data_IF_933125765948
#
_entry.id   IF_933125765948
#
_cell.length_a   1.000
_cell.length_b   1.000
_cell.length_c   1.000
_cell.angle_alpha   90.00
_cell.angle_beta   90.00
_cell.angle_gamma   90.00
#
_symmetry.space_group_name_H-M   'P 1'
#
loop_
_entity.id
_entity.type
_entity.pdbx_description
1 polymer ?
#
# COMPACT_ATOMS: atom_id res chain seq x y z
N UNK A 1 14.57 -41.97 -14.65
CA UNK A 1 14.65 -42.41 -16.32
C UNK A 1 13.85 -40.92 -16.49
N UNK A 2 13.29 -40.63 -16.04
CA UNK A 2 12.81 -38.88 -16.59
C UNK A 2 13.97 -37.68 -16.41
N UNK A 3 14.95 -37.63 -15.00
CA UNK A 3 15.59 -37.26 -14.65
C UNK A 3 17.34 -37.11 -16.04
N UNK A 4 17.11 -38.19 -16.54
CA UNK A 4 18.49 -38.81 -17.38
C UNK A 4 18.00 -38.29 -18.83
N UNK A 5 16.51 -38.15 -19.36
CA UNK A 5 15.90 -38.16 -20.33
C UNK A 5 16.21 -36.32 -20.57
N UNK A 6 15.44 -35.52 -19.30
CA UNK A 6 15.61 -34.16 -19.54
C UNK A 6 17.04 -33.56 -19.46
N UNK A 7 18.37 -34.65 -18.66
CA UNK A 7 19.92 -34.21 -19.63
C UNK A 7 20.10 -34.47 -20.77
N UNK A 8 19.16 -34.87 -21.22
CA UNK A 8 19.43 -34.99 -23.04
C UNK A 8 19.07 -33.84 -24.53
N UNK A 9 18.13 -33.13 -24.16
CA UNK A 9 16.75 -32.03 -23.89
C UNK A 9 18.46 -30.93 -24.49
N UNK A 10 19.26 -31.01 -23.57
CA UNK A 10 20.59 -29.72 -24.12
C UNK A 10 21.62 -30.24 -25.47
N UNK A 11 21.20 -31.75 -25.29
CA UNK A 11 22.33 -32.36 -26.28
C UNK A 11 21.27 -32.63 -27.28
N UNK A 12 20.54 -32.51 -27.76
CA UNK A 12 19.99 -32.62 -28.95
C UNK A 12 19.83 -30.94 -29.74
N UNK A 13 20.82 -31.60 -31.31
CA UNK A 13 20.86 -30.85 -32.27
C UNK A 13 19.73 -29.89 -32.87
N UNK A 14 18.29 -30.69 -33.04
CA UNK A 14 17.29 -30.11 -33.69
C UNK A 14 16.79 -29.56 -32.62
N UNK A 15 15.69 -28.61 -33.35
CA UNK A 15 14.66 -28.16 -32.52
C UNK A 15 13.08 -29.18 -32.57
N UNK A 16 12.89 -29.39 -33.64
CA UNK A 16 11.74 -30.64 -34.00
C UNK A 16 11.91 -31.58 -33.57
N UNK A 17 12.96 -32.25 -33.25
CA UNK A 17 13.16 -33.43 -32.23
C UNK A 17 12.95 -33.10 -30.97
N UNK A 18 14.01 -31.42 -30.05
CA UNK A 18 13.59 -31.46 -28.85
C UNK A 18 12.60 -31.30 -28.82
N UNK A 19 11.15 -30.35 -30.12
CA UNK A 19 10.05 -30.01 -29.34
C UNK A 19 9.04 -31.38 -29.27
N UNK A 20 9.49 -32.64 -29.80
CA UNK A 20 8.94 -34.21 -30.14
C UNK A 20 8.93 -34.50 -28.70
N UNK A 21 10.22 -34.45 -27.86
CA UNK A 21 10.64 -35.18 -26.95
C UNK A 21 9.92 -34.39 -25.69
N UNK A 22 10.03 -33.41 -25.71
CA UNK A 22 9.34 -32.34 -24.27
C UNK A 22 7.92 -32.42 -25.04
N UNK A 23 7.36 -33.07 -26.17
CA UNK A 23 5.60 -33.35 -25.53
C UNK A 23 5.63 -34.76 -25.44
N UNK A 24 6.16 -35.67 -25.50
CA UNK A 24 6.26 -37.81 -25.46
C UNK A 24 6.56 -37.24 -24.03
N UNK A 25 7.33 -36.47 -23.55
CA UNK A 25 7.63 -36.19 -21.79
C UNK A 25 6.71 -35.86 -21.26
N UNK A 26 5.63 -34.74 -21.52
CA UNK A 26 4.60 -34.58 -21.28
C UNK A 26 3.46 -35.07 -21.03
N UNK A 27 3.24 -35.86 -22.19
CA UNK A 27 2.03 -36.61 -22.25
C UNK A 27 2.48 -38.36 -20.84
N UNK A 28 3.89 -38.13 -21.05
CA UNK A 28 4.14 -39.58 -20.17
C UNK A 28 4.33 -39.45 -18.64
N UNK A 29 4.44 -38.72 -18.55
CA UNK A 29 4.11 -37.66 -16.86
C UNK A 29 3.04 -36.93 -16.18
N UNK A 30 2.12 -37.05 -17.23
CA UNK A 30 0.63 -36.55 -16.79
C UNK A 30 0.44 -37.42 -15.78
N UNK A 31 -0.44 -36.92 -14.54
CA UNK A 31 -1.29 -37.67 -13.85
C UNK A 31 -0.41 -38.73 -12.88
N UNK A 32 0.87 -38.13 -13.33
CA UNK A 32 1.63 -38.70 -12.23
C UNK A 32 2.49 -37.84 -11.22
N UNK A 33 1.84 -38.11 -9.69
CA UNK A 33 2.48 -37.54 -8.71
C UNK A 33 4.23 -37.39 -8.48
N UNK A 34 4.53 -38.15 -8.62
CA UNK A 34 6.25 -38.58 -8.25
C UNK A 34 7.20 -37.32 -9.60
N UNK A 35 6.34 -37.57 -10.14
CA UNK A 35 7.05 -36.21 -11.41
C UNK A 35 6.72 -35.06 -11.97
N UNK A 36 5.79 -34.59 -10.77
CA UNK A 36 5.22 -33.17 -10.97
C UNK A 36 6.45 -32.10 -11.29
N UNK A 37 7.47 -32.09 -10.60
CA UNK A 37 8.37 -31.10 -10.31
C UNK A 37 9.50 -31.06 -11.86
N UNK A 38 9.51 -32.57 -11.98
CA UNK A 38 10.36 -32.51 -13.47
C UNK A 38 9.29 -32.16 -14.66
N UNK A 39 8.18 -32.47 -14.44
CA UNK A 39 6.59 -31.89 -15.50
C UNK A 39 7.59 -30.64 -15.41
N UNK A 40 6.87 -29.20 -14.73
CA UNK A 40 6.81 -28.53 -14.28
C UNK A 40 8.44 -27.99 -14.99
N UNK A 41 9.71 -28.18 -14.67
CA UNK A 41 11.16 -28.26 -15.36
C UNK A 41 10.70 -28.32 -17.25
N UNK A 42 10.09 -29.64 -17.11
CA UNK A 42 10.03 -29.53 -18.81
C UNK A 42 9.34 -28.48 -19.15
N UNK A 43 7.97 -28.29 -19.01
CA UNK A 43 7.06 -27.02 -19.49
C UNK A 43 7.25 -25.62 -19.40
N UNK A 44 8.30 -25.69 -18.90
CA UNK A 44 9.27 -24.37 -18.61
C UNK A 44 9.84 -24.25 -19.96
N UNK A 45 10.69 -25.08 -20.20
CA UNK A 45 11.53 -25.19 -21.22
C UNK A 45 11.03 -25.14 -22.53
N UNK A 46 9.44 -25.88 -22.58
CA UNK A 46 8.94 -25.83 -23.84
C UNK A 46 8.22 -24.41 -23.70
N UNK A 47 7.65 -23.40 -22.84
CA UNK A 47 7.44 -22.25 -22.70
C UNK A 47 8.59 -21.11 -23.36
N UNK A 48 9.76 -21.30 -22.65
CA UNK A 48 10.58 -20.93 -23.08
C UNK A 48 11.63 -20.54 -24.80
N UNK A 49 11.25 -21.83 -25.14
CA UNK A 49 11.45 -22.13 -26.54
C UNK A 49 10.35 -21.41 -27.77
N UNK A 50 9.17 -21.38 -27.01
CA UNK A 50 7.78 -20.69 -27.93
C UNK A 50 7.91 -19.55 -27.68
N UNK A 51 8.74 -18.83 -26.06
CA UNK A 51 8.86 -17.09 -26.16
C UNK A 51 9.80 -16.76 -27.27
N UNK A 52 11.02 -17.37 -27.22
CA UNK A 52 11.71 -17.11 -28.55
C UNK A 52 11.49 -17.22 -29.76
N UNK A 53 10.46 -18.17 -30.20
CA UNK A 53 9.73 -18.19 -31.54
C UNK A 53 8.63 -16.42 -31.70
N UNK A 54 8.40 -16.03 -30.65
CA UNK A 54 7.50 -14.58 -30.27
C UNK A 54 6.12 -15.36 -29.98
N UNK A 55 5.40 -16.41 -30.26
CA UNK A 55 4.55 -17.04 -29.37
C UNK A 55 3.95 -16.77 -28.08
N UNK A 56 3.83 -15.47 -27.97
CA UNK A 56 3.71 -15.45 -26.13
C UNK A 56 2.43 -16.19 -25.93
N UNK A 57 1.33 -16.19 -26.66
CA UNK A 57 0.07 -16.63 -26.20
C UNK A 57 -0.04 -17.96 -25.86
N UNK A 58 0.80 -18.48 -26.56
CA UNK A 58 0.96 -20.40 -26.57
C UNK A 58 1.91 -20.49 -25.20
N UNK A 59 2.89 -19.67 -25.15
CA UNK A 59 4.47 -19.56 -24.09
C UNK A 59 2.86 -19.31 -22.88
N UNK A 60 2.00 -18.63 -22.64
CA UNK A 60 1.27 -18.48 -21.41
C UNK A 60 0.24 -19.35 -21.25
N UNK A 61 -0.32 -19.56 -22.38
CA UNK A 61 -1.24 -20.94 -22.06
C UNK A 61 -0.43 -22.43 -21.21
N UNK A 62 0.28 -22.66 -22.12
CA UNK A 62 1.29 -23.79 -21.81
C UNK A 62 1.44 -23.77 -19.93
N UNK A 63 1.70 -22.39 -19.84
CA UNK A 63 3.08 -22.32 -18.26
C UNK A 63 1.45 -22.05 -17.04
N UNK A 64 0.49 -21.66 -17.82
CA UNK A 64 -1.21 -21.23 -16.83
C UNK A 64 -1.69 -22.41 -16.73
N UNK A 65 -1.52 -23.73 -17.32
CA UNK A 65 -1.87 -25.01 -17.22
C UNK A 65 -1.27 -25.53 -15.90
N UNK A 66 -0.45 -24.92 -15.30
CA UNK A 66 0.45 -25.81 -14.54
C UNK A 66 -0.01 -24.96 -12.91
N UNK A 67 -0.24 -25.85 -11.70
CA UNK A 67 -0.63 -25.11 -10.87
C UNK A 67 0.74 -25.77 -9.87
N UNK A 68 1.77 -24.89 -9.80
CA UNK A 68 2.91 -25.15 -9.29
C UNK A 68 2.90 -24.97 -7.51
N UNK A 69 1.57 -24.11 -7.19
CA UNK A 69 1.82 -23.82 -6.19
C UNK A 69 1.45 -25.22 -5.06
N UNK A 70 0.66 -26.17 -5.46
CA UNK A 70 -0.06 -27.86 -5.05
C UNK A 70 1.31 -28.63 -5.05
N UNK A 71 2.46 -28.34 -5.74
CA UNK A 71 3.66 -29.28 -5.48
C UNK A 71 4.45 -29.50 -4.44
N UNK A 72 4.42 -30.40 -3.65
CA UNK A 72 4.58 -30.17 -2.45
C UNK A 72 6.46 -30.03 -2.25
N UNK A 73 6.73 -31.41 -2.82
CA UNK A 73 8.05 -31.34 -3.34
C UNK A 73 9.20 -30.25 -3.96
N UNK A 74 8.49 -29.03 -4.57
CA UNK A 74 9.74 -28.47 -5.11
C UNK A 74 9.67 -27.20 -4.06
N UNK A 75 10.87 -26.61 -3.95
CA UNK A 75 11.54 -25.87 -3.17
C UNK A 75 10.78 -24.67 -3.06
N UNK A 76 10.52 -23.59 -2.58
CA UNK A 76 9.71 -22.57 -2.35
C UNK A 76 10.44 -21.44 -3.31
N UNK A 77 11.15 -21.36 -3.72
CA UNK A 77 12.64 -20.67 -4.45
C UNK A 77 11.86 -20.51 -5.56
N UNK A 78 12.00 -21.97 -6.47
CA UNK A 78 11.79 -22.52 -7.30
C UNK A 78 9.70 -22.28 -7.50
N UNK A 79 8.90 -22.60 -6.76
CA UNK A 79 7.68 -22.06 -6.71
C UNK A 79 7.78 -20.82 -7.58
N UNK A 80 8.18 -20.19 -6.81
CA UNK A 80 8.25 -18.31 -6.81
C UNK A 80 8.21 -17.94 -8.18
N UNK A 81 9.55 -18.33 -8.55
CA UNK A 81 10.03 -18.18 -9.64
C UNK A 81 8.77 -18.35 -10.96
N UNK A 82 8.45 -19.75 -10.77
CA UNK A 82 7.71 -20.10 -11.74
C UNK A 82 6.26 -19.03 -11.56
N UNK A 83 6.09 -18.95 -10.24
CA UNK A 83 4.43 -18.41 -10.46
C UNK A 83 4.74 -16.83 -10.85
N UNK A 84 6.20 -16.08 -10.53
CA UNK A 84 6.29 -14.61 -11.52
C UNK A 84 6.68 -14.63 -12.72
N UNK A 85 7.11 -15.82 -13.13
CA UNK A 85 7.14 -15.95 -14.76
C UNK A 85 5.71 -16.24 -15.61
N UNK A 86 4.90 -17.29 -15.09
CA UNK A 86 3.23 -16.96 -14.91
C UNK A 86 2.33 -15.59 -15.20
N UNK A 87 3.14 -14.61 -14.30
CA UNK A 87 2.75 -13.54 -13.78
C UNK A 87 2.86 -12.25 -15.16
N UNK A 88 4.49 -12.28 -15.42
CA UNK A 88 5.28 -11.71 -16.42
C UNK A 88 4.80 -12.09 -17.45
N UNK A 89 4.27 -13.39 -18.19
CA UNK A 89 3.50 -13.91 -19.23
C UNK A 89 2.51 -12.90 -19.35
N UNK A 90 1.41 -13.59 -18.34
CA UNK A 90 -0.20 -12.92 -18.43
C UNK A 90 -0.16 -11.17 -18.69
N UNK A 91 0.97 -10.51 -18.36
CA UNK A 91 1.17 -9.34 -18.29
C UNK A 91 1.47 -9.17 -19.78
N UNK A 92 2.36 -9.49 -20.17
CA UNK A 92 3.11 -9.57 -21.97
C UNK A 92 1.41 -9.28 -22.58
N UNK A 93 0.63 -10.54 -22.45
CA UNK A 93 -1.05 -11.06 -23.04
C UNK A 93 -1.93 -9.92 -22.86
N UNK A 94 -1.31 -9.12 -21.53
CA UNK A 94 -2.44 -8.66 -21.39
C UNK A 94 -3.85 -8.40 -20.26
N UNK A 95 -3.71 -10.22 -19.89
CA UNK A 95 -4.65 -10.71 -19.07
C UNK A 95 -4.43 -10.59 -17.63
N UNK A 96 -5.23 -9.39 -17.38
CA UNK A 96 -4.72 -8.76 -15.78
C UNK A 96 -5.46 -9.34 -15.05
N UNK A 97 -6.53 -9.94 -15.56
CA UNK A 97 -7.34 -10.77 -13.98
C UNK A 97 -7.23 -12.12 -13.90
N UNK A 98 -6.04 -12.74 -14.33
CA UNK A 98 -5.14 -13.97 -14.55
C UNK A 98 -4.24 -13.52 -13.59
N UNK A 99 -3.45 -12.15 -14.02
CA UNK A 99 -2.36 -12.12 -13.40
C UNK A 99 -2.56 -11.79 -11.85
N UNK A 100 -3.38 -10.94 -11.73
CA UNK A 100 -3.68 -10.63 -10.44
C UNK A 100 -4.25 -11.82 -9.58
N UNK A 101 -4.58 -12.87 -9.86
CA UNK A 101 -5.25 -14.16 -9.15
C UNK A 101 -3.61 -15.09 -8.92
N UNK A 102 -2.93 -15.62 -9.69
CA UNK A 102 -1.90 -15.44 -9.95
C UNK A 102 -0.67 -15.14 -9.03
N UNK A 103 -0.91 -14.18 -9.02
CA UNK A 103 -0.04 -12.98 -8.18
C UNK A 103 -0.38 -13.19 -6.42
N UNK A 104 -1.57 -13.20 -6.39
CA UNK A 104 -1.93 -14.12 -4.73
C UNK A 104 -1.74 -15.00 -4.29
N UNK A 105 -1.51 -15.73 -5.27
CA UNK A 105 -0.58 -17.15 -4.55
C UNK A 105 0.71 -17.42 -3.83
N UNK A 106 1.81 -15.90 -4.20
CA UNK A 106 2.87 -15.98 -3.67
C UNK A 106 2.44 -15.39 -2.36
N UNK A 107 3.09 -15.92 -1.18
CA UNK A 107 3.32 -15.43 -0.20
C UNK A 107 4.52 -14.88 0.81
N UNK A 108 3.97 -13.30 0.29
CA UNK A 108 4.85 -12.19 0.65
C UNK A 108 5.78 -12.51 2.33
N UNK A 109 5.50 -13.66 3.28
CA UNK A 109 6.02 -13.80 4.07
C UNK A 109 7.90 -14.50 3.94
N UNK A 110 7.47 -14.62 3.07
CA UNK A 110 8.46 -15.62 2.20
C UNK A 110 9.81 -14.43 2.29
N UNK A 111 9.33 -13.15 1.88
CA UNK A 111 10.23 -11.73 1.10
C UNK A 111 10.28 -11.26 2.70
N UNK A 112 9.51 -11.08 3.52
CA UNK A 112 10.05 -10.47 5.03
C UNK A 112 11.24 -10.71 5.42
N UNK A 113 11.91 -9.24 5.68
CA UNK A 113 13.38 -9.24 6.00
C UNK A 113 14.07 -10.15 7.31
N UNK A 114 14.56 -10.79 6.88
CA UNK A 114 15.01 -11.65 8.09
C UNK A 114 16.17 -10.78 9.02
N UNK A 115 16.05 -10.59 10.30
CA UNK A 115 16.73 -10.08 11.21
C UNK A 115 18.02 -10.22 10.70
N UNK A 116 19.05 -9.00 10.72
CA UNK A 116 20.64 -9.00 10.74
C UNK A 116 21.14 -10.24 11.33
N UNK A 117 21.40 -11.12 10.78
CA UNK A 117 22.15 -12.50 11.23
C UNK A 117 23.84 -11.72 11.40
N UNK A 118 24.69 -12.25 12.49
CA UNK A 118 25.63 -12.27 12.41
C UNK A 118 26.82 -13.25 11.33
N UNK A 119 27.71 -12.98 11.03
CA UNK A 119 28.46 -14.23 10.13
C UNK A 119 28.10 -15.20 10.62
N UNK A 120 28.79 -15.69 12.33
CA UNK A 120 28.28 -16.58 13.26
C UNK A 120 27.14 -17.34 13.08
N UNK A 121 25.93 -16.81 13.14
CA UNK A 121 25.30 -17.27 12.47
C UNK A 121 24.46 -17.99 11.83
N UNK A 122 25.02 -17.29 10.46
CA UNK A 122 24.89 -17.76 9.66
C UNK A 122 25.92 -19.29 8.77
N UNK A 123 27.10 -18.76 9.89
CA UNK A 123 27.65 -20.06 9.22
C UNK A 123 27.44 -21.58 10.12
N UNK A 124 26.50 -21.50 11.38
CA UNK A 124 26.07 -22.02 12.55
C UNK A 124 24.86 -22.70 11.31
N UNK A 125 23.84 -21.85 10.66
CA UNK A 125 22.61 -22.01 10.11
C UNK A 125 22.78 -23.24 8.55
N UNK A 126 23.90 -22.76 8.22
CA UNK A 126 24.60 -23.14 7.27
C UNK A 126 24.88 -24.72 7.49
N UNK A 127 25.87 -25.11 8.09
CA UNK A 127 26.38 -26.53 8.93
C UNK A 127 24.68 -27.20 9.70
N UNK A 128 23.85 -26.42 9.92
CA UNK A 128 22.81 -27.35 10.95
C UNK A 128 21.93 -27.87 9.18
N UNK A 129 21.71 -26.75 7.99
CA UNK A 129 21.16 -27.31 6.82
C UNK A 129 21.97 -28.24 5.97
N UNK A 130 22.84 -28.59 6.47
CA UNK A 130 23.78 -29.59 5.45
C UNK A 130 23.37 -30.81 6.69
N UNK A 131 23.55 -30.94 7.33
CA UNK A 131 23.37 -32.11 8.60
C UNK A 131 21.89 -32.37 8.06
N UNK A 132 20.77 -31.68 8.36
CA UNK A 132 19.64 -31.68 7.90
C UNK A 132 19.85 -32.72 6.48
N UNK A 133 20.36 -31.95 5.48
CA UNK A 133 20.21 -32.12 4.17
C UNK A 133 21.08 -33.77 3.83
N UNK A 134 22.00 -34.35 4.95
CA UNK A 134 22.52 -35.40 5.16
C UNK A 134 21.61 -36.91 5.43
N UNK A 135 20.44 -36.05 6.13
CA UNK A 135 19.53 -37.06 6.91
C UNK A 135 18.40 -37.17 6.43
N UNK A 136 18.40 -36.81 5.84
CA UNK A 136 16.89 -36.40 4.41
C UNK A 136 16.11 -37.49 4.02
N UNK A 137 15.27 -37.65 4.12
CA UNK A 137 14.23 -39.07 3.28
C UNK A 137 13.74 -38.65 1.93
N UNK A 138 13.74 -39.05 0.60
CA UNK A 138 13.33 -38.98 -0.59
C UNK A 138 12.38 -38.08 -0.64
N UNK A 139 11.14 -38.04 0.35
CA UNK A 139 10.13 -37.38 0.77
C UNK A 139 9.43 -36.47 1.02
N UNK A 140 10.83 -36.20 2.00
CA UNK A 140 10.64 -35.02 2.45
C UNK A 140 10.56 -33.33 1.68
N UNK A 141 10.41 -32.45 2.06
CA UNK A 141 10.57 -30.90 1.58
C UNK A 141 12.02 -30.54 1.29
N UNK A 142 12.91 -30.21 0.30
CA UNK A 142 14.17 -29.71 0.20
C UNK A 142 14.18 -28.71 1.44
N UNK A 143 15.78 -28.48 2.32
CA UNK A 143 16.10 -27.94 3.02
C UNK A 143 16.29 -26.70 2.67
N UNK A 144 15.90 -25.63 2.70
CA UNK A 144 15.84 -24.05 1.81
C UNK A 144 17.14 -23.41 2.74
N UNK A 145 18.51 -23.59 1.92
CA UNK A 145 19.27 -22.46 2.59
C UNK A 145 18.62 -21.16 2.30
N UNK A 146 19.16 -20.61 3.59
CA UNK A 146 19.30 -19.03 3.68
C UNK A 146 19.28 -18.27 2.19
N UNK A 147 19.39 -18.30 1.08
CA UNK A 147 19.39 -17.78 -0.18
C UNK A 147 18.47 -16.54 -0.06
N UNK A 148 19.46 -15.91 -1.03
CA UNK A 148 19.41 -14.26 -1.11
C UNK A 148 18.23 -14.18 -1.94
N UNK A 149 17.18 -13.89 -1.32
CA UNK A 149 15.28 -13.82 -1.95
C UNK A 149 15.21 -12.28 -2.76
N UNK A 150 16.26 -11.54 -2.39
CA UNK A 150 16.24 -9.74 -2.51
C UNK A 150 15.71 -9.65 -4.47
N UNK A 151 16.34 -10.41 -5.41
CA UNK A 151 16.15 -10.12 -6.90
C UNK A 151 14.38 -10.62 -7.18
N UNK A 152 13.81 -11.77 -6.45
CA UNK A 152 12.76 -12.32 -6.75
C UNK A 152 11.75 -11.26 -5.98
N UNK A 153 12.21 -10.51 -4.55
CA UNK A 153 10.98 -9.50 -4.07
C UNK A 153 10.63 -8.62 -4.65
N UNK A 154 12.25 -7.94 -5.91
CA UNK A 154 12.12 -7.12 -6.82
C UNK A 154 10.84 -7.00 -7.82
N UNK A 155 11.76 -8.43 -8.26
CA UNK A 155 10.20 -8.62 -9.65
C UNK A 155 9.19 -8.92 -9.07
N UNK A 156 9.00 -9.61 -8.24
CA UNK A 156 7.58 -9.36 -7.58
C UNK A 156 6.69 -8.09 -7.33
N UNK A 157 7.47 -7.00 -6.20
CA UNK A 157 6.90 -5.98 -6.23
C UNK A 157 6.92 -5.10 -8.03
N UNK A 158 8.15 -5.07 -8.81
CA UNK A 158 7.71 -4.52 -9.81
C UNK A 158 6.47 -5.60 -10.71
N UNK A 159 6.06 -6.97 -10.75
CA UNK A 159 4.59 -6.48 -11.43
C UNK A 159 3.79 -6.26 -11.05
N UNK A 160 3.79 -6.20 -9.44
CA UNK A 160 2.73 -5.47 -8.37
C UNK A 160 2.39 -4.48 -9.18
N UNK A 161 3.33 -3.38 -8.91
CA UNK A 161 3.28 -1.83 -8.94
C UNK A 161 2.58 -1.66 -11.11
N UNK A 162 3.28 -3.01 -11.45
CA UNK A 162 2.20 -2.44 -13.21
C UNK A 162 0.70 -3.12 -12.78
N UNK A 163 0.68 -4.01 -12.00
CA UNK A 163 -1.29 -4.57 -11.81
C UNK A 163 -1.87 -3.65 -11.20
N UNK A 164 -1.11 -2.46 -10.22
CA UNK A 164 -2.08 -2.20 -9.32
C UNK A 164 -2.04 -0.51 -10.26
N UNK A 165 -0.87 -0.70 -11.08
CA UNK A 165 -0.93 1.28 -12.07
C UNK A 165 -2.30 0.62 -12.61
N UNK A 166 -2.21 -0.14 -13.63
CA UNK A 166 -3.37 -0.48 -14.72
C UNK A 166 -4.51 -0.41 -14.17
N UNK A 167 -4.80 -1.24 -12.54
CA UNK A 167 -5.93 -0.53 -11.85
C UNK A 167 -6.14 0.64 -11.06
N UNK A 168 -5.67 1.75 -11.52
CA UNK A 168 -5.55 3.20 -10.99
C UNK A 168 -5.71 3.23 -9.47
N UNK A 169 -4.92 1.98 -8.59
CA UNK A 169 -5.23 1.48 -7.14
C UNK A 169 -3.85 2.28 -6.64
N UNK A 170 -3.98 3.54 -6.57
CA UNK A 170 -2.27 4.58 -6.13
C UNK A 170 -2.25 4.08 -4.71
N UNK A 171 -2.77 4.01 -3.57
CA UNK A 171 -2.03 3.59 -2.40
C UNK A 171 -1.58 2.25 -2.40
N UNK A 172 -2.31 0.82 -3.17
CA UNK A 172 -1.60 -0.35 -3.29
C UNK A 172 -0.31 -0.15 -4.04
N UNK A 173 -0.08 0.80 -5.22
CA UNK A 173 1.13 1.24 -5.29
C UNK A 173 1.92 1.79 -5.07
N UNK A 174 1.88 2.78 -3.84
CA UNK A 174 2.70 3.35 -2.68
C UNK A 174 3.29 2.55 -1.70
N UNK A 175 2.80 1.46 -1.31
CA UNK A 175 2.36 0.14 -0.52
C UNK A 175 3.63 -0.41 -1.26
N UNK A 176 3.61 -1.54 -2.06
CA UNK A 176 4.56 -1.83 -2.81
C UNK A 176 5.67 -0.86 -2.94
N UNK A 177 6.18 0.16 -4.04
CA UNK A 177 7.24 0.95 -3.76
C UNK A 177 7.75 1.12 -2.34
N UNK A 178 6.88 1.19 -0.84
CA UNK A 178 7.41 1.47 0.17
C UNK A 178 7.87 0.12 0.77
N UNK A 179 7.57 -1.29 0.03
CA UNK A 179 8.46 -2.58 0.27
C UNK A 179 9.61 -2.77 -0.66
N UNK A 180 9.91 -1.95 -1.32
CA UNK A 180 10.91 -1.79 -2.37
C UNK A 180 11.81 -1.01 -1.89
N UNK A 181 11.33 -0.06 -1.20
CA UNK A 181 12.36 1.05 -0.41
C UNK A 181 13.31 0.44 0.57
N UNK A 182 12.40 -0.28 1.42
CA UNK A 182 12.92 -1.44 2.77
C UNK A 182 13.81 -2.33 2.02
N UNK A 183 14.28 -2.24 0.74
CA UNK A 183 15.22 -3.89 0.12
C UNK A 183 16.55 -3.18 0.52
N UNK A 184 17.59 -3.95 0.95
CA UNK A 184 18.59 -4.11 1.33
C UNK A 184 19.66 -3.19 0.40
N UNK A 185 19.74 -3.80 -0.94
CA UNK A 185 19.89 -3.52 -2.27
C UNK A 185 19.62 -2.36 -2.88
N UNK A 186 17.86 -2.01 -2.94
CA UNK A 186 17.89 -0.83 -3.08
C UNK A 186 18.72 0.91 -1.51
N UNK A 187 18.66 0.58 -0.67
CA UNK A 187 19.11 0.86 0.44
C UNK A 187 20.85 1.67 -0.06
N UNK A 188 21.44 0.67 -0.61
CA UNK A 188 22.54 0.84 -1.12
C UNK A 188 23.34 1.67 -2.29
N UNK A 189 22.04 2.16 -3.41
CA UNK A 189 21.97 2.97 -4.41
C UNK A 189 21.12 4.50 -3.95
N UNK A 190 22.19 4.82 -3.12
CA UNK A 190 21.20 6.40 -3.37
C UNK A 190 20.79 7.45 -4.66
N UNK A 191 21.20 6.90 -5.94
CA UNK A 191 20.07 7.13 -6.79
C UNK A 191 18.92 6.25 -7.22
N UNK A 192 18.80 4.93 -6.60
CA UNK A 192 17.70 4.29 -7.13
C UNK A 192 17.05 4.83 -5.47
N UNK A 193 17.41 4.82 -4.24
CA UNK A 193 16.97 5.26 -3.13
C UNK A 193 15.80 6.43 -3.52
N UNK A 194 16.45 7.28 -3.96
CA UNK A 194 16.05 8.70 -4.36
C UNK A 194 14.53 9.01 -5.32
N UNK A 195 15.02 7.98 -6.38
CA UNK A 195 13.68 7.47 -7.55
C UNK A 195 12.65 7.22 -6.96
N UNK A 196 13.26 5.85 -5.98
CA UNK A 196 11.77 5.30 -5.58
C UNK A 196 11.57 6.01 -4.27
N UNK A 197 11.95 7.02 -3.79
CA UNK A 197 11.49 7.51 -2.49
C UNK A 197 10.47 8.76 -3.15
N UNK A 198 10.87 9.32 -4.29
CA UNK A 198 10.11 9.86 -5.24
C UNK A 198 8.25 9.31 -5.39
N UNK A 199 8.90 8.47 -6.08
CA UNK A 199 7.50 7.64 -6.77
C UNK A 199 6.76 7.60 -5.59
N UNK A 200 7.42 6.79 -4.26
CA UNK A 200 6.01 6.63 -2.85
C UNK A 200 5.68 7.87 -2.68
N UNK A 201 6.20 9.09 -2.68
CA UNK A 201 5.31 10.17 -2.35
C UNK A 201 4.68 10.73 -3.24
N UNK A 202 4.63 10.54 -4.29
CA UNK A 202 3.89 10.99 -5.66
C UNK A 202 2.77 10.03 -5.53
N UNK A 203 2.79 8.56 -5.47
CA UNK A 203 1.85 7.63 -5.39
C UNK A 203 0.91 8.23 -3.81
N UNK A 204 1.41 8.38 -2.89
CA UNK A 204 0.68 8.46 -2.04
C UNK A 204 -0.39 9.70 -1.78
N UNK A 205 -0.02 10.82 -2.51
CA UNK A 205 -0.19 12.70 -3.07
C UNK A 205 -1.78 12.20 -3.74
N UNK A 206 -1.34 11.02 -4.97
CA UNK A 206 -2.37 10.90 -6.06
C UNK A 206 -3.35 10.05 -5.38
N UNK A 207 -3.19 8.98 -4.68
CA UNK A 207 -4.38 8.35 -3.59
C UNK A 207 -5.50 9.04 -3.37
N UNK A 208 -6.82 8.96 -3.16
CA UNK A 208 -8.02 9.04 -2.15
C UNK A 208 -7.41 8.95 -0.89
N UNK A 209 -8.06 10.16 -0.31
CA UNK A 209 -7.98 10.47 1.07
C UNK A 209 -8.75 9.19 1.40
N UNK A 210 -8.24 8.73 2.42
CA UNK A 210 -8.70 7.40 3.12
C UNK A 210 -7.91 7.72 4.78
N UNK A 211 -8.39 7.24 5.41
CA UNK A 211 -7.74 6.74 7.10
C UNK A 211 -6.09 6.49 7.12
N UNK A 212 -6.01 5.48 6.05
CA UNK A 212 -4.81 4.37 6.17
C UNK A 212 -3.64 5.13 4.97
N UNK A 213 -4.46 6.20 4.06
CA UNK A 213 -3.61 7.35 3.00
C UNK A 213 -2.83 7.96 4.22
N UNK A 214 -3.69 8.71 5.03
CA UNK A 214 -3.75 9.67 5.82
C UNK A 214 -2.40 9.30 6.79
N UNK A 215 -2.64 7.80 7.40
CA UNK A 215 -1.52 7.64 8.10
C UNK A 215 -0.13 7.18 7.67
N UNK A 216 -0.12 6.97 6.33
CA UNK A 216 1.36 6.61 5.29
C UNK A 216 1.63 8.19 4.99
N UNK A 217 0.96 9.09 4.81
CA UNK A 217 1.30 10.12 4.40
C UNK A 217 1.93 11.01 5.59
N UNK A 218 1.63 11.14 7.29
CA UNK A 218 2.37 11.35 7.82
C UNK A 218 3.84 10.72 8.78
N UNK A 219 3.92 9.15 8.25
CA UNK A 219 4.74 8.50 8.40
C UNK A 219 5.79 8.27 7.36
N UNK A 220 5.71 8.97 6.11
CA UNK A 220 6.76 9.28 5.18
C UNK A 220 7.13 10.71 5.45
N UNK A 221 6.23 11.88 5.59
CA UNK A 221 6.68 13.33 6.42
C UNK A 221 7.33 12.71 7.46
N UNK A 222 7.53 11.82 8.44
CA UNK A 222 8.16 11.76 9.87
C UNK A 222 9.61 10.97 9.27
N UNK A 223 10.04 10.30 7.79
CA UNK A 223 10.99 9.32 7.45
C UNK A 223 11.82 10.20 7.28
N UNK A 224 13.12 10.40 8.02
CA UNK A 224 14.47 10.99 7.68
C UNK A 224 15.36 10.92 6.60
N UNK A 225 14.62 9.81 5.52
CA UNK A 225 14.94 9.76 4.00
C UNK A 225 14.81 10.62 2.93
N UNK A 226 13.66 11.98 4.05
CA UNK A 226 13.19 12.96 3.21
C UNK A 226 14.00 14.32 3.03
N UNK A 227 15.16 14.06 3.64
CA UNK A 227 16.46 14.77 3.20
C UNK A 227 17.01 14.83 2.05
N UNK A 228 16.67 13.32 1.37
CA UNK A 228 17.35 13.27 -0.09
C UNK A 228 16.46 13.91 -1.25
N UNK A 229 15.30 14.73 -0.92
CA UNK A 229 14.64 14.96 -1.82
C UNK A 229 13.46 15.84 -1.11
N UNK A 230 14.27 17.60 -1.34
CA UNK A 230 13.85 18.35 -0.51
C UNK A 230 12.48 18.84 -1.25
N UNK A 231 12.20 19.13 -2.29
CA UNK A 231 11.06 19.19 -3.09
C UNK A 231 9.84 19.18 -2.98
N UNK A 232 9.74 16.96 -3.21
CA UNK A 232 8.80 16.19 -3.17
C UNK A 232 8.50 16.30 -1.47
N UNK A 233 9.31 16.78 -0.72
CA UNK A 233 8.87 16.84 1.06
C UNK A 233 8.52 17.91 1.41
N UNK A 234 8.38 19.31 0.74
CA UNK A 234 8.08 20.30 0.87
C UNK A 234 6.06 19.37 0.39
N UNK A 235 6.54 19.04 -0.90
CA UNK A 235 4.77 18.94 -1.46
C UNK A 235 4.16 18.07 -0.40
N UNK A 236 4.67 16.65 0.35
CA UNK A 236 4.21 16.23 1.26
C UNK A 236 3.26 17.33 2.38
N UNK A 237 4.71 18.21 3.14
CA UNK A 237 4.04 18.98 3.81
C UNK A 237 3.02 20.32 3.57
N UNK A 238 2.79 20.38 2.49
CA UNK A 238 1.59 21.26 2.02
C UNK A 238 0.13 20.50 2.36
N UNK A 239 0.29 19.18 1.96
CA UNK A 239 -0.90 18.22 2.16
C UNK A 239 -1.23 17.62 3.72
N UNK A 240 -0.04 17.73 4.48
CA UNK A 240 -0.35 17.43 6.11
C UNK A 240 -0.77 18.81 6.46
N UNK A 241 -0.23 19.89 6.42
CA UNK A 241 -0.97 21.08 7.19
C UNK A 241 -2.27 21.50 6.51
N UNK A 242 -3.02 21.93 7.41
CA UNK A 242 -4.93 22.38 7.15
C UNK A 242 -4.46 23.44 6.71
N UNK A 243 -3.81 24.05 5.55
CA UNK A 243 -3.54 25.63 4.73
C UNK A 243 -4.54 25.18 3.75
N UNK A 244 -4.92 26.22 3.13
CA UNK A 244 -5.23 26.59 1.69
C UNK A 244 -4.60 25.98 0.78
N UNK A 245 -4.60 25.57 -0.35
CA UNK A 245 -3.39 25.15 -1.49
C UNK A 245 -4.20 25.82 -2.75
N UNK A 246 -3.76 27.11 -3.70
CA UNK A 246 -4.04 27.71 -4.66
C UNK A 246 -3.54 26.39 -5.71
N UNK A 247 -4.49 25.95 -6.48
CA UNK A 247 -3.59 25.23 -7.73
C UNK A 247 -3.06 26.05 -9.24
N UNK A 248 -3.16 27.45 -9.14
CA UNK A 248 -1.92 27.53 -10.20
C UNK A 248 -0.88 27.94 -9.18
N UNK A 249 0.03 28.69 -8.01
CA UNK A 249 0.64 28.25 -7.29
C UNK A 249 1.74 26.99 -7.26
N UNK A 250 0.73 25.63 -6.94
CA UNK A 250 1.03 24.92 -6.61
C UNK A 250 1.66 23.98 -8.24
N UNK A 251 0.88 24.43 -9.53
CA UNK A 251 1.46 24.12 -11.02
C UNK A 251 2.33 24.95 -11.29
N UNK A 252 2.86 26.06 -10.90
CA UNK A 252 4.39 27.20 -11.23
C UNK A 252 5.21 26.46 -9.97
N UNK A 253 5.30 25.97 -9.01
CA UNK A 253 6.12 25.85 -8.35
C UNK A 253 6.61 24.39 -8.22
N UNK A 254 5.82 23.70 -7.89
CA UNK A 254 6.04 22.28 -8.41
C UNK A 254 6.25 21.77 -10.01
N UNK A 255 5.09 21.96 -10.85
CA UNK A 255 5.14 22.02 -12.40
C UNK A 255 5.99 21.59 -12.89
N UNK A 256 7.14 22.08 -13.06
CA UNK A 256 8.39 22.19 -13.92
C UNK A 256 9.11 20.79 -13.19
N UNK A 257 9.01 20.76 -12.20
CA UNK A 257 9.77 19.19 -11.20
C UNK A 257 8.93 18.09 -11.66
N UNK A 258 8.06 17.96 -11.62
CA UNK A 258 6.96 17.04 -11.52
C UNK A 258 6.71 16.28 -13.05
N UNK A 259 6.77 17.26 -14.05
CA UNK A 259 6.84 17.47 -15.08
C UNK A 259 7.81 16.47 -16.11
N UNK A 260 9.12 16.41 -15.55
CA UNK A 260 10.26 15.79 -15.95
C UNK A 260 10.79 14.78 -15.07
N UNK A 261 9.45 14.22 -14.03
CA UNK A 261 9.70 12.56 -14.04
C UNK A 261 9.12 11.85 -14.37
N UNK A 262 8.63 10.22 -14.63
CA UNK A 262 8.47 9.61 -15.10
C UNK A 262 7.06 9.45 -15.26
N UNK A 263 6.54 9.79 -13.60
CA UNK A 263 5.14 9.59 -13.52
C UNK A 263 4.14 10.53 -13.60
N UNK A 264 4.66 11.88 -14.47
CA UNK A 264 3.81 13.04 -14.29
C UNK A 264 4.16 13.27 -15.89
N UNK A 265 5.31 12.93 -16.72
CA UNK A 265 5.83 13.34 -17.82
C UNK A 265 4.74 13.81 -18.73
N UNK A 266 4.97 15.05 -18.96
CA UNK A 266 3.57 16.04 -19.57
C UNK A 266 4.00 16.30 -21.02
N UNK A 267 3.51 15.78 -21.92
CA UNK A 267 4.41 16.23 -23.31
C UNK A 267 2.96 17.27 -23.57
N UNK A 268 3.33 18.38 -24.49
CA UNK A 268 1.91 19.30 -24.59
C UNK A 268 1.38 18.72 -25.76
N UNK A 269 1.19 18.10 -26.15
CA UNK A 269 0.48 17.39 -27.02
C UNK A 269 -0.24 15.83 -26.52
N UNK A 270 -1.17 15.91 -25.24
CA UNK A 270 -1.70 14.86 -24.78
C UNK A 270 -2.95 14.37 -24.84
N UNK A 271 -2.86 13.27 -25.79
CA UNK A 271 -4.69 12.58 -25.78
C UNK A 271 -5.02 12.17 -24.31
N UNK A 272 -6.40 12.32 -24.31
CA UNK A 272 -6.90 11.99 -23.22
C UNK A 272 -6.74 10.28 -22.79
N UNK A 273 -5.93 9.67 -23.23
CA UNK A 273 -5.77 8.25 -23.37
C UNK A 273 -4.35 8.33 -22.64
N UNK A 274 -3.20 9.42 -21.67
CA UNK A 274 -2.12 9.15 -21.32
C UNK A 274 -2.51 9.11 -20.11
N UNK A 275 -1.79 7.95 -19.64
CA UNK A 275 -1.99 7.86 -18.07
C UNK A 275 -0.66 9.05 -17.15
N UNK A 276 -0.31 9.40 -17.43
CA UNK A 276 0.63 10.93 -16.95
C UNK A 276 -0.61 12.36 -17.08
N UNK A 277 -1.09 12.34 -18.22
CA UNK A 277 -2.09 12.96 -17.88
C UNK A 277 -3.19 13.03 -16.91
N UNK A 278 -3.85 11.51 -16.94
CA UNK A 278 -4.65 11.41 -15.91
C UNK A 278 -4.35 11.38 -14.60
N UNK A 279 -3.21 10.99 -14.31
CA UNK A 279 -2.36 11.57 -12.98
C UNK A 279 -2.11 13.00 -12.31
N UNK A 280 -2.01 13.68 -13.59
CA UNK A 280 -1.80 15.47 -13.63
C UNK A 280 -3.65 15.62 -12.96
N UNK A 281 -4.71 15.55 -13.54
CA UNK A 281 -5.70 15.53 -13.52
C UNK A 281 -6.15 15.13 -11.91
N UNK A 282 -6.24 14.11 -11.69
CA UNK A 282 -6.18 13.54 -10.35
C UNK A 282 -5.50 14.15 -9.48
N UNK A 283 -3.91 14.89 -9.66
CA UNK A 283 -3.31 15.89 -8.56
C UNK A 283 -4.12 16.52 -8.45
N UNK A 284 -4.56 17.49 -9.35
CA UNK A 284 -5.77 18.72 -9.61
C UNK A 284 -6.85 18.42 -8.11
N UNK A 285 -7.12 17.39 -8.62
CA UNK A 285 -8.58 16.84 -8.20
C UNK A 285 -8.40 16.72 -6.12
N UNK A 286 -7.44 16.01 -5.83
CA UNK A 286 -6.59 15.91 -4.57
C UNK A 286 -6.25 17.11 -4.11
N UNK A 287 -5.88 18.05 -4.58
CA UNK A 287 -5.65 19.69 -4.01
C UNK A 287 -6.70 20.31 -3.93
N UNK A 288 -7.97 20.02 -4.40
CA UNK A 288 -9.28 20.51 -4.46
C UNK A 288 -9.52 19.64 -3.21
N UNK A 289 -9.81 18.73 -3.45
CA UNK A 289 -10.30 17.66 -2.17
C UNK A 289 -10.04 17.86 -0.52
N UNK A 290 -8.65 18.18 -0.55
CA UNK A 290 -7.62 18.64 0.35
C UNK A 290 -8.19 20.10 0.77
N UNK A 291 -8.75 21.03 -0.31
CA UNK A 291 -9.18 22.47 0.03
C UNK A 291 -10.77 22.47 0.69
N UNK A 292 -11.49 21.39 0.10
CA UNK A 292 -12.52 21.27 0.56
C UNK A 292 -12.43 20.86 1.96
N UNK A 293 -11.99 19.66 2.38
CA UNK A 293 -11.95 19.41 4.05
C UNK A 293 -11.21 20.05 4.68
N UNK A 294 -10.08 21.21 4.25
CA UNK A 294 -10.07 22.05 4.93
C UNK A 294 -10.98 22.81 5.37
N UNK A 295 -11.89 23.73 4.42
CA UNK A 295 -12.75 24.46 4.54
C UNK A 295 -14.06 23.99 5.21
N UNK A 296 -14.38 22.62 5.36
CA UNK A 296 -15.23 21.95 5.92
C UNK A 296 -14.63 21.99 7.56
N UNK A 297 -13.29 21.91 7.57
CA UNK A 297 -12.69 21.99 9.05
C UNK A 297 -13.14 23.29 9.93
N UNK A 298 -13.04 24.39 8.70
CA UNK A 298 -12.96 25.79 10.04
C UNK A 298 -14.09 26.33 9.40
N UNK A 299 -15.27 26.16 8.46
CA UNK A 299 -16.66 27.04 8.24
C UNK A 299 -17.72 25.39 8.84
N UNK A 300 -18.45 26.44 9.40
CA UNK A 300 -19.71 25.58 9.76
C UNK A 300 -20.82 25.93 8.70
N UNK A 301 -21.11 26.55 8.33
CA UNK A 301 -21.70 27.78 7.48
C UNK A 301 -20.88 28.21 6.25
N UNK A 302 -21.02 28.29 4.74
CA UNK A 302 -20.15 29.15 3.77
C UNK A 302 -21.21 29.55 2.65
N UNK A 303 -20.94 30.42 2.52
CA UNK A 303 -21.91 30.67 1.01
C UNK A 303 -21.18 30.32 -0.65
N UNK A 304 -22.16 29.98 -1.22
CA UNK A 304 -21.88 29.50 -2.36
C UNK A 304 -20.46 29.99 -3.00
N UNK A 305 -20.53 31.15 -3.22
CA UNK A 305 -19.91 32.67 -4.22
C UNK A 305 -18.53 32.72 -3.22
N UNK A 306 -18.66 32.31 -1.93
CA UNK A 306 -17.18 32.62 -1.34
C UNK A 306 -16.57 31.18 -1.69
N UNK A 307 -16.78 30.30 -1.80
CA UNK A 307 -16.29 28.52 -1.47
C UNK A 307 -15.76 28.38 -3.01
N UNK A 308 -16.44 29.33 -4.66
CA UNK A 308 -15.84 29.06 -5.33
C UNK A 308 -14.88 30.13 -5.32
N UNK A 309 -14.49 31.03 -4.80
CA UNK A 309 -13.68 32.00 -4.73
C UNK A 309 -12.08 31.19 -4.03
N UNK A 310 -12.71 31.00 -3.27
CA UNK A 310 -11.39 29.94 -2.40
C UNK A 310 -10.83 28.96 -3.30
N UNK A 311 -11.89 28.13 -3.57
CA UNK A 311 -11.20 27.06 -4.08
C UNK A 311 -10.46 27.46 -5.96
N UNK A 312 -10.80 28.57 -6.71
CA UNK A 312 -10.66 28.69 -8.03
C UNK A 312 -11.51 28.24 -8.69
N UNK A 313 -12.65 27.96 -8.44
CA UNK A 313 -13.41 26.89 -9.24
C UNK A 313 -14.79 27.37 -10.14
N UNK A 314 -15.84 26.94 -11.00
CA UNK A 314 -17.07 27.03 -10.97
C UNK A 314 -18.05 26.54 -10.37
N UNK A 315 -19.34 26.95 -10.33
CA UNK A 315 -20.32 26.75 -8.92
C UNK A 315 -20.68 25.17 -9.32
N UNK A 316 -20.67 24.87 -10.49
CA UNK A 316 -21.17 23.58 -10.91
C UNK A 316 -20.12 22.29 -10.34
N UNK A 317 -18.42 22.49 -10.95
CA UNK A 317 -17.34 21.84 -10.32
C UNK A 317 -17.60 21.94 -9.22
N UNK A 318 -17.48 23.36 -8.73
CA UNK A 318 -17.74 23.10 -7.02
C UNK A 318 -18.62 22.02 -5.85
N UNK A 319 -20.03 22.05 -6.73
CA UNK A 319 -20.91 21.67 -6.17
C UNK A 319 -20.88 19.81 -6.52
N UNK A 320 -20.22 19.31 -7.67
CA UNK A 320 -19.76 18.35 -8.25
C UNK A 320 -18.56 17.27 -6.89
N UNK A 321 -17.62 18.57 -6.99
CA UNK A 321 -16.39 17.82 -6.04
C UNK A 321 -17.22 17.47 -4.49
N UNK A 322 -17.69 18.62 -4.08
CA UNK A 322 -18.58 18.40 -2.85
C UNK A 322 -19.77 17.12 -2.43
N UNK A 323 -20.11 16.83 -3.47
CA UNK A 323 -20.80 15.66 -3.80
C UNK A 323 -20.01 14.61 -3.57
N UNK A 324 -18.97 14.10 -4.58
CA UNK A 324 -18.29 13.31 -4.75
C UNK A 324 -17.92 12.85 -3.23
N UNK A 325 -17.29 14.08 -2.49
CA UNK A 325 -16.43 14.05 -0.95
C UNK A 325 -17.86 13.25 -0.08
N UNK A 326 -18.86 14.19 -0.39
CA UNK A 326 -20.16 13.54 0.63
C UNK A 326 -20.44 12.19 0.26
N UNK A 327 -20.59 11.49 -0.90
CA UNK A 327 -20.78 9.92 -1.22
C UNK A 327 -19.84 9.18 -0.22
N UNK A 328 -18.87 9.81 -0.79
CA UNK A 328 -16.96 9.14 -0.45
C UNK A 328 -17.27 9.51 1.22
N UNK A 329 -18.06 9.58 2.09
CA UNK A 329 -17.94 9.67 3.62
C UNK A 329 -17.00 10.57 4.15
N UNK A 330 -15.80 11.16 3.05
CA UNK A 330 -15.14 11.97 3.48
C UNK A 330 -15.20 13.28 4.53
N UNK A 331 -16.58 13.98 3.82
CA UNK A 331 -17.34 14.80 4.74
C UNK A 331 -18.71 14.82 4.67
N UNK A 332 -18.84 16.04 5.80
CA UNK A 332 -20.35 15.83 5.80
C UNK A 332 -20.68 17.29 4.84
N UNK A 333 -21.66 17.26 4.41
CA UNK A 333 -22.26 18.81 3.79
C UNK A 333 -23.50 18.53 3.24
N UNK A 334 -24.33 19.83 3.32
CA UNK A 334 -25.84 19.67 3.21
C UNK A 334 -25.21 21.25 2.01
N UNK A 335 -26.03 21.10 1.39
CA UNK A 335 -26.29 22.06 0.14
C UNK A 335 -27.69 22.54 -0.39
N UNK A 336 -27.84 24.10 0.60
CA UNK A 336 -29.27 24.70 0.41
C UNK A 336 -28.92 25.77 -1.12
N UNK A 337 -29.55 24.99 -2.54
CA UNK A 337 -29.24 26.14 -3.71
C UNK A 337 -29.95 27.01 -3.67
N UNK A 338 -31.60 27.48 -3.03
CA UNK A 338 -32.39 28.44 -2.92
C UNK A 338 -31.54 29.79 -2.08
N UNK A 339 -30.90 29.25 -1.03
CA UNK A 339 -30.55 30.61 -0.29
C UNK A 339 -28.52 30.48 -0.46
N UNK A 340 -28.24 29.65 -1.45
CA UNK A 340 -26.77 29.59 -1.75
C UNK A 340 -25.70 29.28 -0.70
N UNK A 341 -25.93 28.11 0.57
CA UNK A 341 -25.56 28.36 1.43
C UNK A 341 -24.99 26.63 1.23
N UNK A 342 -23.74 26.64 1.90
CA UNK A 342 -23.01 25.10 2.47
C UNK A 342 -23.19 24.63 3.46
N UNK A 343 -23.81 24.21 4.18
CA UNK A 343 -23.75 23.74 5.45
C UNK A 343 -22.70 22.19 5.59
N UNK A 344 -21.78 22.37 6.89
CA UNK A 344 -21.02 21.23 6.94
C UNK A 344 -20.68 21.09 8.22
N UNK A 345 -22.25 21.71 9.49
CA UNK A 345 -22.38 21.02 10.13
C UNK A 345 -22.66 19.63 10.38
N UNK A 346 -22.44 18.59 11.01
CA UNK A 346 -22.69 17.33 10.85
C UNK A 346 -23.88 17.16 12.26
N UNK A 347 -25.34 16.90 12.11
CA UNK A 347 -26.03 17.05 13.01
C UNK A 347 -26.06 15.99 14.19
N UNK A 348 -26.31 16.25 15.71
CA UNK A 348 -25.70 15.77 16.65
C UNK A 348 -26.34 13.92 16.49
N UNK A 349 -25.72 13.25 16.63
CA UNK A 349 -26.74 11.73 16.61
C UNK A 349 -27.87 11.47 18.27
N UNK A 350 -28.50 11.23 18.23
CA UNK A 350 -29.26 11.26 19.52
C UNK A 350 -28.59 10.10 20.78
N UNK A 351 -27.61 9.83 20.32
CA UNK A 351 -27.12 8.60 21.41
C UNK A 351 -25.63 9.47 22.30
N UNK A 352 -25.47 10.32 20.92
CA UNK A 352 -23.70 11.44 21.24
C UNK A 352 -24.79 12.83 22.60
N UNK A 353 -26.32 13.02 22.26
CA UNK A 353 -26.69 13.92 23.23
C UNK A 353 -26.26 13.24 24.17
N UNK A 354 -27.44 11.77 24.09
CA UNK A 354 -27.60 11.26 25.59
C UNK A 354 -26.45 11.37 26.66
N UNK A 355 -25.39 10.40 26.08
CA UNK A 355 -24.24 10.02 26.02
C UNK A 355 -23.12 11.95 27.06
N UNK A 356 -23.37 12.47 26.54
CA UNK A 356 -23.01 14.15 26.79
C UNK A 356 -23.73 14.69 28.01
N UNK A 357 -25.04 14.41 27.95
CA UNK A 357 -26.08 14.60 29.04
C UNK A 357 -26.04 13.45 30.31
N UNK A 358 -25.63 12.70 30.06
CA UNK A 358 -25.10 11.46 30.89
C UNK A 358 -23.63 12.01 32.22
N UNK A 359 -22.96 12.19 30.77
CA UNK A 359 -21.61 12.71 31.44
C UNK A 359 -21.41 14.16 31.89
N UNK A 360 -22.44 15.03 32.03
CA UNK A 360 -22.63 16.51 32.71
C UNK A 360 -23.74 15.67 33.98
N UNK A 361 -24.48 15.41 33.73
CA UNK A 361 -25.11 14.63 35.04
C UNK A 361 -24.09 14.21 35.95
N UNK A 362 -23.24 13.26 35.67
CA UNK A 362 -22.08 12.26 36.51
C UNK A 362 -21.17 13.79 37.15
N UNK A 363 -21.29 14.76 36.07
CA UNK A 363 -19.91 15.70 36.57
C UNK A 363 -20.28 16.47 37.89
N UNK A 364 -22.20 16.83 37.36
CA UNK A 364 -22.90 17.76 38.43
C UNK A 364 -22.61 16.87 40.05
N UNK A 365 -23.65 15.48 39.97
CA UNK A 365 -23.64 14.74 41.16
C UNK A 365 -22.26 15.02 41.66
N UNK A 366 -21.08 14.40 41.06
CA UNK A 366 -19.44 14.54 41.44
C UNK A 366 -19.23 15.67 42.53
N UNK A 367 -19.69 17.41 41.99
CA UNK A 367 -19.77 18.34 42.32
C UNK A 367 -20.55 18.37 43.79
N UNK A 368 -21.90 17.88 43.51
CA UNK A 368 -22.69 18.08 45.14
C UNK A 368 -22.17 16.74 45.79
N UNK A 369 -21.53 15.69 45.98
CA UNK A 369 -20.96 14.86 46.36
C UNK A 369 -19.58 15.79 47.32
N UNK A 370 -18.65 15.90 46.38
CA UNK A 370 -17.80 17.09 46.91
C UNK A 370 -18.21 18.51 47.80
N UNK A 371 -19.53 18.91 47.80
CA UNK A 371 -19.76 20.05 48.56
C UNK A 371 -20.31 19.24 49.69
N UNK A 372 -20.62 18.35 49.89
CA UNK A 372 -21.63 17.30 50.99
C UNK A 372 -20.52 16.97 51.60
N UNK A 373 -19.09 16.22 51.29
CA UNK A 373 -18.26 16.43 51.98
C UNK A 373 -17.25 17.39 52.39
N UNK A 374 -17.37 18.75 51.37
CA UNK A 374 -16.82 19.67 52.62
C UNK A 374 -17.52 20.39 53.18
N UNK A 375 -18.97 20.06 53.75
CA UNK A 375 -19.61 21.19 54.35
C UNK A 375 -19.61 19.63 55.61
N UNK A 376 -19.95 18.93 55.80
CA UNK A 376 -19.37 17.63 56.62
C UNK A 376 -18.12 17.38 57.57
N UNK A 377 -17.24 18.11 56.44
CA UNK A 377 -15.26 18.41 56.96
C UNK A 377 -15.95 19.55 57.90
N UNK A 378 -16.26 20.87 57.33
CA UNK A 378 -16.16 22.04 57.97
C UNK A 378 -17.43 21.80 59.76
N UNK A 379 -18.87 21.23 59.46
CA UNK A 379 -19.29 20.97 60.49
C UNK A 379 -18.23 20.05 61.49
N UNK A 380 -17.55 18.94 61.30
CA UNK A 380 -16.80 17.89 62.05
C UNK A 380 -15.87 19.41 62.84
N UNK A 381 -15.37 19.64 61.74
CA UNK A 381 -13.91 20.90 62.46
C UNK A 381 -14.76 21.87 63.55
N UNK A 382 -15.99 22.25 62.77
CA UNK A 382 -16.39 23.14 64.11
C UNK A 382 -17.15 22.62 65.57
N UNK A 383 -17.20 21.18 66.09
CA UNK A 383 -17.69 20.22 66.99
C UNK A 383 -16.05 20.01 67.58
N UNK A 384 -15.00 20.05 66.95
CA UNK A 384 -14.15 19.83 67.10
C UNK A 384 -12.99 21.27 68.28
N UNK A 385 -13.11 22.11 67.58
CA UNK A 385 -12.70 23.80 68.04
C UNK A 385 -13.55 23.71 68.98
N UNK A 386 -13.08 23.69 70.37
CA UNK A 386 -13.79 24.69 71.46
C UNK A 386 -14.00 25.98 71.46
N UNK A 387 -15.37 26.26 71.39
CA UNK A 387 -15.71 27.60 71.44
C UNK A 387 -15.13 28.57 72.02
N UNK A 388 -14.06 29.57 71.63
CA UNK A 388 -13.78 30.27 72.19
C UNK A 388 -14.24 31.72 73.16
N UNK A 389 -15.94 30.96 73.08
CA UNK A 389 -17.22 32.10 73.81
C UNK A 389 -17.12 32.11 75.31
N UNK A 390 -16.24 30.91 75.93
CA UNK A 390 -16.91 30.46 77.17
C UNK A 390 -15.20 31.49 78.47
N UNK A 391 -14.72 32.29 77.89
CA UNK A 391 -13.53 32.76 79.05
C UNK A 391 -13.28 33.94 78.84
N UNK A 392 -15.12 34.79 79.26
CA UNK A 392 -14.98 36.66 79.84
C UNK A 392 -15.89 36.44 80.72
N UNK A 393 -16.43 35.61 81.45
CA UNK A 393 -17.39 35.42 82.43
C UNK A 393 -16.32 34.91 83.92
N UNK A 394 -15.56 35.15 84.33
CA UNK A 394 -14.72 35.09 85.59
C UNK A 394 -13.67 36.37 86.06
N UNK A 395 -14.10 37.65 86.25
CA UNK A 395 -13.27 38.60 86.88
C UNK A 395 -14.69 39.73 87.54
#
# INVERSE_FOLDING_TARGET
MVQVVMGFLDKTPNLETKLALIETLRTVTEGKIFVEVERARVTRALSDIKKSQGDIDAAADILCELQVETFGSMARREKTEFILEQVALCIKRKDWTQANILSRKITTKFFARKPKRTPEQIEKDNKEAEEKEKKRSPDDPPVEKPEDVTDLKLLYYEQQIILANHESKYLDVCKHYRQVLDTESVEENPEQLRAVLQRVIYYVILSPFDNEQSDLLHRIQADTRNSLVPVEARLVKLFTINELMRWPMVAEQFGPHLCSTDVFSAKPNHTADDQAYQRWQDLRKRVIEHNVRVIAKYYTRIEMGRLTQLLDLDEEETEKYISDLVTSKTIYAKIDRPARLVNFAKPRDADDVLNEWSSNMKSLLGLLERIDHLITKEEMMARILPSKAGRSKAR
#
